data_IF_784788258872
#
_entry.id   IF_784788258872
#
_cell.length_a   1.000
_cell.length_b   1.000
_cell.length_c   1.000
_cell.angle_alpha   90.00
_cell.angle_beta   90.00
_cell.angle_gamma   90.00
#
_symmetry.space_group_name_H-M   'P 1'
#
loop_
_entity.id
_entity.type
_entity.pdbx_description
1 polymer ?
#
# COMPACT_ATOMS: atom_id res chain seq x y z
N UNK A 1 -7.06 -19.56 24.33
CA UNK A 1 -5.32 -19.24 24.30
C UNK A 1 -4.53 -19.90 24.03
N UNK A 2 -4.61 -21.42 23.79
CA UNK A 2 -3.61 -22.20 24.48
C UNK A 2 -2.00 -22.94 22.70
N UNK A 3 -2.47 -21.92 21.75
CA UNK A 3 -1.47 -22.30 20.50
C UNK A 3 -1.38 -20.93 20.13
N UNK A 4 -0.64 -19.87 20.40
CA UNK A 4 -0.59 -18.79 19.63
C UNK A 4 0.09 -18.96 18.65
N UNK A 5 1.45 -19.93 18.06
CA UNK A 5 1.38 -20.15 17.23
C UNK A 5 0.61 -20.52 15.75
N UNK A 6 -0.12 -21.29 16.49
CA UNK A 6 -1.61 -21.89 15.61
C UNK A 6 -2.27 -20.56 15.02
N UNK A 7 -2.32 -19.45 15.69
CA UNK A 7 -2.92 -18.23 15.49
C UNK A 7 -2.66 -17.29 14.63
N UNK A 8 -1.04 -16.94 15.04
CA UNK A 8 -0.30 -16.00 13.92
C UNK A 8 -0.39 -16.77 12.34
N UNK A 9 -0.52 -18.10 12.73
CA UNK A 9 -0.55 -18.68 11.43
C UNK A 9 -1.73 -18.99 9.98
N UNK A 10 -2.68 -18.46 10.92
CA UNK A 10 -4.41 -18.36 10.69
C UNK A 10 -4.74 -16.68 10.71
N UNK A 11 -4.40 -16.36 11.38
CA UNK A 11 -4.37 -14.62 11.26
C UNK A 11 -4.57 -13.90 10.23
N UNK A 12 -5.49 -12.94 9.70
CA UNK A 12 -5.34 -12.21 8.78
C UNK A 12 -4.27 -10.79 8.89
N UNK A 13 -3.51 -11.28 7.42
CA UNK A 13 -1.94 -10.69 7.53
C UNK A 13 -0.99 -11.99 6.66
N UNK A 14 -1.14 -12.94 6.41
CA UNK A 14 -0.56 -14.20 6.11
C UNK A 14 -0.40 -14.42 5.23
N UNK A 15 -1.61 -14.61 4.18
CA UNK A 15 -1.95 -14.60 3.28
C UNK A 15 -2.17 -13.83 1.72
N UNK A 16 -2.58 -13.94 0.70
CA UNK A 16 -1.99 -13.11 -0.08
C UNK A 16 -2.95 -11.39 -0.40
N UNK A 17 -3.45 -11.41 0.91
CA UNK A 17 -4.55 -10.17 1.02
C UNK A 17 -4.67 -9.28 -0.32
N UNK A 18 -5.68 -10.13 -1.33
CA UNK A 18 -5.40 -9.43 -3.06
C UNK A 18 -6.37 -8.37 -2.74
N UNK A 19 -7.24 -7.81 -2.14
CA UNK A 19 -8.10 -6.46 -1.73
C UNK A 19 -7.13 -5.77 -0.63
N UNK A 20 -6.50 -6.11 0.52
CA UNK A 20 -6.41 -5.30 1.97
C UNK A 20 -5.41 -4.74 1.88
N UNK A 21 -4.25 -5.72 0.82
CA UNK A 21 -2.58 -5.00 1.29
C UNK A 21 -2.65 -3.65 0.13
N UNK A 22 -3.52 -3.59 -0.72
CA UNK A 22 -4.13 -2.56 -1.77
C UNK A 22 -4.59 -1.18 -0.46
N UNK A 23 -5.36 -1.50 0.08
CA UNK A 23 -6.24 -0.58 0.77
C UNK A 23 -5.42 0.55 2.00
N UNK A 24 -4.18 -0.07 2.34
CA UNK A 24 -3.57 1.52 3.38
C UNK A 24 -2.97 2.45 2.05
N UNK A 25 -2.57 1.81 1.10
CA UNK A 25 -2.06 2.40 -0.38
C UNK A 25 -3.17 3.55 -1.01
N UNK A 26 -4.31 2.87 -0.91
CA UNK A 26 -5.71 3.55 -1.53
C UNK A 26 -5.85 4.57 -0.58
N UNK A 27 -5.82 4.38 1.10
CA UNK A 27 -6.08 4.95 1.77
C UNK A 27 -5.20 6.71 2.47
N UNK A 28 -3.95 6.37 2.06
CA UNK A 28 -3.14 7.22 2.30
C UNK A 28 -3.29 8.55 0.89
N UNK A 29 -4.17 7.91 0.09
CA UNK A 29 -4.83 8.79 -1.29
C UNK A 29 -5.57 9.31 -1.33
N UNK A 30 -6.60 9.04 -0.44
CA UNK A 30 -7.95 9.11 -0.01
C UNK A 30 -8.91 9.17 -1.07
N UNK A 31 -8.50 7.54 -1.63
CA UNK A 31 -9.32 6.38 -2.41
C UNK A 31 -9.41 7.31 -3.84
N UNK A 32 -8.78 8.38 -4.22
CA UNK A 32 -8.99 9.42 -5.57
C UNK A 32 -9.09 8.06 -6.44
N UNK A 33 -10.08 8.16 -7.32
CA UNK A 33 -10.44 7.58 -8.71
C UNK A 33 -10.03 7.97 -9.98
N UNK A 34 -9.72 7.32 -11.29
CA UNK A 34 -9.28 7.60 -12.52
C UNK A 34 -8.43 9.03 -13.05
N UNK A 35 -7.52 9.47 -12.01
CA UNK A 35 -6.54 9.84 -12.00
C UNK A 35 -5.69 9.34 -13.15
N UNK A 36 -4.75 9.53 -13.89
CA UNK A 36 -3.58 9.14 -14.69
C UNK A 36 -2.64 10.05 -14.31
N UNK A 37 -1.41 8.98 -14.23
CA UNK A 37 -0.09 9.58 -13.91
C UNK A 37 0.66 10.50 -14.63
N UNK A 38 1.11 11.48 -14.70
CA UNK A 38 1.73 12.75 -15.44
C UNK A 38 2.73 12.07 -15.74
N UNK A 39 3.17 11.64 -16.87
CA UNK A 39 4.56 11.73 -17.26
C UNK A 39 6.05 12.38 -16.91
N UNK A 40 6.50 11.19 -15.85
CA UNK A 40 7.75 12.00 -15.21
C UNK A 40 8.26 11.95 -16.51
N UNK A 41 8.92 13.65 -16.81
CA UNK A 41 9.92 14.22 -17.38
C UNK A 41 10.97 13.97 -16.58
N UNK A 42 12.44 12.99 -16.91
CA UNK A 42 13.59 13.05 -15.84
C UNK A 42 14.48 14.29 -16.13
N UNK A 43 14.17 15.53 -15.63
CA UNK A 43 14.19 16.75 -16.19
C UNK A 43 13.88 18.07 -14.60
N UNK A 44 15.01 18.52 -14.14
CA UNK A 44 14.88 19.47 -13.34
C UNK A 44 14.72 18.90 -11.65
N UNK A 45 16.07 18.15 -10.84
CA UNK A 45 15.92 18.65 -9.83
C UNK A 45 16.10 19.81 -9.90
N UNK A 46 14.68 20.39 -8.97
CA UNK A 46 15.60 21.98 -8.26
C UNK A 46 16.49 22.07 -7.83
N UNK A 47 17.75 22.68 -7.89
CA UNK A 47 18.57 23.17 -7.11
C UNK A 47 18.12 24.31 -5.93
N UNK A 48 17.94 24.56 -5.34
CA UNK A 48 17.66 25.67 -4.11
C UNK A 48 18.49 25.87 -2.83
N UNK A 49 18.72 27.21 -2.99
CA UNK A 49 19.83 27.70 -1.91
C UNK A 49 20.25 26.97 -0.73
#
# INVERSE_FOLDING_TARGET
>A
NWSVKAIRRKTTGTGRMRYLRHVPRRFKTNFREGTQATPRNKGAAAASS
#
